data_IF_864298400600
#
_entry.id   IF_864298400600
#
_cell.length_a   1.000
_cell.length_b   1.000
_cell.length_c   1.000
_cell.angle_alpha   90.00
_cell.angle_beta   90.00
_cell.angle_gamma   90.00
#
_symmetry.space_group_name_H-M   'P 1'
#
loop_
_entity.id
_entity.type
_entity.pdbx_description
1 polymer ?
#
# COMPACT_ATOMS: atom_id res chain seq x y z
N UNK A 1 14.16 -5.02 -7.12
CA UNK A 1 12.49 -5.07 -7.25
C UNK A 1 12.33 -6.19 -8.11
N UNK A 2 11.30 -7.07 -7.37
CA UNK A 2 10.76 -8.03 -7.70
C UNK A 2 9.04 -8.21 -7.91
N UNK A 3 8.69 -8.95 -9.08
CA UNK A 3 6.92 -8.19 -9.71
C UNK A 3 6.53 -9.93 -9.48
N UNK A 4 5.05 -10.21 -9.01
CA UNK A 4 4.21 -11.36 -9.15
C UNK A 4 4.72 -12.49 -9.81
N UNK A 5 5.32 -12.28 -10.83
CA UNK A 5 6.22 -13.51 -11.53
C UNK A 5 7.11 -14.21 -11.17
N UNK A 6 8.18 -13.40 -10.35
CA UNK A 6 9.18 -13.43 -9.56
C UNK A 6 9.71 -14.17 -7.95
N UNK A 7 8.23 -13.80 -7.56
CA UNK A 7 7.96 -14.28 -6.41
C UNK A 7 8.30 -16.03 -6.25
N UNK A 8 9.03 -16.37 -5.34
CA UNK A 8 8.77 -17.68 -4.66
C UNK A 8 7.94 -17.83 -3.66
N UNK A 9 7.86 -19.47 -3.20
CA UNK A 9 7.15 -19.52 -2.10
C UNK A 9 7.34 -19.12 -0.70
N UNK A 10 8.90 -18.80 -0.64
CA UNK A 10 9.21 -18.10 0.59
C UNK A 10 8.21 -16.89 0.38
N UNK A 11 8.66 -16.01 -0.67
CA UNK A 11 7.99 -14.33 -0.67
C UNK A 11 6.81 -14.71 -0.48
N UNK A 12 5.59 -15.54 -1.37
CA UNK A 12 4.12 -16.08 -0.62
C UNK A 12 3.81 -15.98 0.39
N UNK A 13 4.52 -16.83 0.93
CA UNK A 13 4.19 -17.41 2.41
C UNK A 13 5.03 -16.55 3.73
N UNK A 14 5.68 -15.31 3.44
CA UNK A 14 6.33 -13.64 3.97
C UNK A 14 4.81 -13.00 3.80
N UNK A 15 4.62 -13.27 2.65
CA UNK A 15 3.17 -12.18 2.41
C UNK A 15 1.96 -12.62 3.18
N UNK A 16 1.86 -13.55 3.19
CA UNK A 16 0.64 -14.10 4.19
C UNK A 16 0.79 -14.00 4.99
N UNK A 17 1.90 -14.42 6.20
CA UNK A 17 2.31 -14.20 7.28
C UNK A 17 2.33 -12.23 7.50
N UNK A 18 2.79 -11.91 6.85
CA UNK A 18 3.28 -10.10 6.79
C UNK A 18 1.09 -9.66 6.96
N UNK A 19 0.53 -10.08 5.98
CA UNK A 19 -0.63 -9.44 5.87
C UNK A 19 -1.75 -10.14 7.25
N UNK A 20 -1.96 -11.23 7.92
CA UNK A 20 -1.94 -11.63 9.04
C UNK A 20 -1.63 -10.98 10.39
N UNK A 21 -0.56 -10.59 10.32
CA UNK A 21 -0.08 -10.23 11.13
C UNK A 21 -0.23 -8.91 11.81
N UNK A 22 -0.01 -7.78 10.27
CA UNK A 22 -0.68 -6.51 10.16
C UNK A 22 -2.34 -6.49 10.39
N UNK A 23 -3.03 -7.20 9.61
CA UNK A 23 -4.16 -7.10 9.88
C UNK A 23 -4.64 -7.31 11.49
N UNK A 24 -3.88 -8.03 12.07
CA UNK A 24 -4.54 -8.36 13.39
C UNK A 24 -3.68 -7.49 14.83
N UNK A 25 -2.77 -6.32 14.01
CA UNK A 25 -1.86 -5.59 14.87
C UNK A 25 -2.94 -4.31 14.62
N UNK A 26 -3.33 -4.09 13.38
CA UNK A 26 -3.76 -2.70 13.26
C UNK A 26 -5.35 -2.92 13.84
N UNK A 27 -5.60 -3.97 13.57
CA UNK A 27 -7.64 -4.38 14.62
C UNK A 27 -7.72 -4.13 15.88
N UNK A 28 -6.04 -4.22 16.66
CA UNK A 28 -6.53 -3.60 18.19
C UNK A 28 -6.19 -2.32 18.38
N UNK A 29 -5.34 -1.79 17.83
CA UNK A 29 -4.77 -0.06 17.59
C UNK A 29 -5.20 0.93 16.40
N UNK A 30 -5.95 0.64 15.43
CA UNK A 30 -6.25 1.11 14.27
C UNK A 30 -7.51 1.79 14.60
N UNK A 31 -7.75 2.38 13.70
CA UNK A 31 -8.85 3.30 13.34
C UNK A 31 -10.36 1.97 13.39
N UNK A 32 -11.54 2.64 13.23
CA UNK A 32 -12.89 1.81 13.42
C UNK A 32 -12.93 1.04 12.01
N UNK A 33 -12.78 2.09 10.89
CA UNK A 33 -12.80 0.87 9.87
C UNK A 33 -12.06 -0.36 9.85
N UNK A 34 -10.89 -0.15 9.99
CA UNK A 34 -9.84 -1.30 10.03
C UNK A 34 -10.49 -2.62 10.71
N UNK A 35 -11.30 -3.02 11.87
CA UNK A 35 -12.07 -3.72 12.27
C UNK A 35 -12.66 -4.99 11.20
N UNK A 36 -13.04 -4.16 9.85
CA UNK A 36 -13.56 -4.86 8.76
C UNK A 36 -12.58 -5.35 7.75
N UNK A 37 -11.43 -5.50 8.06
CA UNK A 37 -10.28 -6.11 7.16
C UNK A 37 -10.57 -7.91 7.88
N UNK A 38 -10.71 -8.29 6.19
CA UNK A 38 -10.64 -9.69 6.39
C UNK A 38 -8.81 -10.05 5.38
N UNK A 39 -8.23 -10.57 6.56
CA UNK A 39 -6.72 -10.81 6.06
C UNK A 39 -6.66 -11.96 4.87
N UNK A 40 -7.05 -12.85 5.04
CA UNK A 40 -7.76 -14.00 3.86
C UNK A 40 -7.81 -13.20 2.61
N UNK A 41 -8.77 -12.69 2.61
CA UNK A 41 -9.54 -11.54 1.62
C UNK A 41 -8.08 -10.97 0.53
N UNK A 42 -7.77 -10.28 1.83
CA UNK A 42 -6.44 -9.28 1.10
C UNK A 42 -5.60 -10.51 0.66
N UNK A 43 -4.81 -11.14 1.05
CA UNK A 43 -3.96 -12.14 0.73
C UNK A 43 -4.37 -12.45 -0.61
N UNK A 44 -5.67 -13.41 -0.79
CA UNK A 44 -6.06 -13.77 -1.84
C UNK A 44 -6.13 -12.80 -3.11
N UNK A 45 -6.86 -10.93 -2.79
CA UNK A 45 -6.34 -10.19 -3.92
C UNK A 45 -4.80 -10.42 -5.00
N UNK A 46 -3.79 -10.64 -3.66
CA UNK A 46 -2.74 -10.25 -4.07
C UNK A 46 -2.03 -11.09 -4.79
N UNK A 47 -2.12 -12.36 -4.45
CA UNK A 47 -2.33 -13.96 -4.76
C UNK A 47 -2.31 -13.97 -5.68
N UNK A 48 -4.14 -14.08 -6.10
CA UNK A 48 -5.12 -13.91 -7.37
C UNK A 48 -4.51 -12.52 -8.82
N UNK A 49 -3.67 -11.78 -8.24
CA UNK A 49 -2.88 -10.38 -8.86
C UNK A 49 -4.60 -9.81 -9.46
N UNK A 50 -5.17 -9.53 -8.33
CA UNK A 50 -6.17 -8.34 -8.39
C UNK A 50 -5.95 -7.11 -8.21
N UNK A 51 -4.89 -6.58 -7.70
CA UNK A 51 -3.79 -5.50 -7.24
C UNK A 51 -2.62 -5.84 -7.73
N UNK A 52 -2.09 -5.06 -8.02
CA UNK A 52 -0.58 -5.07 -8.35
C UNK A 52 0.08 -4.56 -7.24
N UNK A 53 1.24 -5.58 -7.26
CA UNK A 53 2.22 -5.46 -5.86
C UNK A 53 3.72 -5.60 -6.75
N UNK A 54 4.59 -4.85 -5.60
CA UNK A 54 5.83 -5.48 -6.05
C UNK A 54 6.64 -5.66 -4.46
N UNK A 55 7.66 -6.75 -4.89
CA UNK A 55 9.08 -6.65 -3.68
C UNK A 55 9.81 -5.74 -3.73
N UNK A 56 10.55 -4.92 -2.49
CA UNK A 56 11.78 -4.28 -2.79
C UNK A 56 12.26 -3.83 -1.69
N UNK A 57 13.19 -4.32 -1.35
CA UNK A 57 14.19 -3.90 0.14
C UNK A 57 13.49 -4.85 0.87
N UNK A 58 12.90 -5.57 1.30
CA UNK A 58 11.96 -5.97 2.09
C UNK A 58 10.29 -5.43 2.60
N UNK A 59 10.17 -5.37 1.84
CA UNK A 59 8.87 -3.79 1.85
C UNK A 59 8.16 -4.77 0.02
N UNK A 60 6.59 -5.36 0.94
CA UNK A 60 5.91 -5.56 -0.18
C UNK A 60 4.83 -4.19 -0.58
N UNK A 61 4.90 -3.64 -1.55
CA UNK A 61 4.49 -2.35 -2.02
C UNK A 61 2.99 -2.70 -2.87
N UNK A 62 1.67 -2.53 -2.56
CA UNK A 62 0.58 -3.10 -3.27
C UNK A 62 -0.20 -1.67 -3.77
N UNK A 63 -0.23 -1.51 -4.41
CA UNK A 63 -0.91 -0.27 -5.56
C UNK A 63 -2.11 -0.49 -6.49
N UNK A 64 -2.75 0.27 -6.86
CA UNK A 64 -3.77 0.52 -7.99
C UNK A 64 -3.27 1.35 -9.13
N UNK A 65 -3.36 1.49 -10.69
CA UNK A 65 -3.36 2.44 -11.31
C UNK A 65 -4.54 2.04 -12.27
N UNK A 66 -5.29 3.38 -12.36
CA UNK A 66 -6.38 3.64 -12.69
C UNK A 66 -6.55 4.73 -13.37
N UNK A 67 -7.26 5.20 -14.03
CA UNK A 67 -8.33 6.46 -14.77
C UNK A 67 -9.32 6.72 -13.74
N UNK A 68 -9.06 7.91 -12.54
CA UNK A 68 -10.04 8.72 -12.38
C UNK A 68 -10.89 9.08 -12.50
N UNK A 69 -12.96 8.67 -11.61
CA UNK A 69 -14.00 8.86 -12.50
C UNK A 69 -14.37 10.11 -12.92
N UNK A 70 -13.13 11.19 -12.75
CA UNK A 70 -12.88 12.75 -13.32
C UNK A 70 -12.25 13.07 -13.90
N UNK A 71 -11.62 11.85 -14.32
CA UNK A 71 -10.34 12.28 -15.91
C UNK A 71 -10.66 11.13 -16.32
N UNK A 72 -10.88 11.41 -17.85
CA UNK A 72 -10.47 9.99 -18.54
C UNK A 72 -9.35 9.93 -19.50
N UNK A 73 -8.80 10.93 -19.44
CA UNK A 73 -7.53 11.03 -20.02
C UNK A 73 -6.23 10.68 -18.97
N UNK A 74 -6.32 10.63 -17.80
CA UNK A 74 -4.97 10.83 -17.05
C UNK A 74 -5.02 9.59 -16.10
N UNK A 75 -4.26 9.08 -15.96
CA UNK A 75 -3.99 8.06 -14.72
C UNK A 75 -3.12 8.21 -13.32
N UNK A 76 -3.34 7.70 -12.45
CA UNK A 76 -2.84 7.81 -11.20
C UNK A 76 -2.41 6.20 -10.35
N UNK A 77 -1.54 6.93 -10.05
CA UNK A 77 -0.69 5.43 -9.10
C UNK A 77 -1.43 5.58 -7.64
N UNK A 78 -2.17 4.58 -7.46
CA UNK A 78 -2.54 4.81 -5.93
C UNK A 78 -1.70 3.62 -4.65
N UNK A 79 -0.75 4.08 -4.02
CA UNK A 79 -1.08 3.09 -2.74
C UNK A 79 -1.97 2.63 -1.77
N UNK A 80 -2.45 1.55 -2.47
CA UNK A 80 -3.24 0.57 -1.28
C UNK A 80 -2.64 0.08 0.12
N UNK A 81 -1.64 0.00 -0.24
CA UNK A 81 -0.85 -1.17 1.22
C UNK A 81 0.60 -1.30 0.94
N UNK A 82 1.49 -0.87 1.81
CA UNK A 82 3.15 -0.90 2.37
C UNK A 82 3.19 -2.02 3.37
N UNK A 83 3.81 -2.96 3.21
CA UNK A 83 4.07 -3.90 4.21
C UNK A 83 5.46 -4.09 4.75
N UNK A 84 5.88 -4.41 5.68
CA UNK A 84 7.41 -5.25 5.92
C UNK A 84 7.38 -6.56 5.90
N UNK A 85 8.10 -6.95 4.63
CA UNK A 85 8.18 -8.68 4.89
C UNK A 85 9.54 -9.31 5.59
N UNK A 86 10.57 -8.47 5.43
CA UNK A 86 11.70 -8.75 6.38
C UNK A 86 11.65 -7.83 7.37
N UNK A 87 12.11 -8.48 9.02
CA UNK A 87 12.50 -8.18 10.00
C UNK A 87 13.24 -6.96 10.19
N UNK A 88 14.24 -6.23 9.29
CA UNK A 88 15.26 -5.28 8.84
C UNK A 88 14.97 -5.01 7.83
N UNK A 89 13.76 -4.84 6.80
CA UNK A 89 13.51 -4.10 5.74
C UNK A 89 14.89 -3.06 5.52
N UNK A 90 14.92 -2.55 4.33
CA UNK A 90 15.55 -1.28 3.97
C UNK A 90 15.11 -0.18 4.46
N UNK A 91 15.80 0.87 4.02
CA UNK A 91 14.90 2.53 4.11
C UNK A 91 13.83 2.63 3.56
N UNK A 92 12.75 2.96 4.51
CA UNK A 92 11.34 3.07 3.87
C UNK A 92 11.40 4.46 2.50
N UNK A 93 12.67 5.15 2.15
CA UNK A 93 12.76 6.37 0.81
C UNK A 93 12.16 5.15 -0.13
N UNK A 94 12.84 3.74 0.24
CA UNK A 94 12.83 2.71 -1.21
C UNK A 94 10.98 2.64 -1.28
N UNK A 95 10.38 2.62 -0.37
CA UNK A 95 8.79 2.45 -0.92
C UNK A 95 8.52 3.81 -1.66
N UNK A 96 8.94 5.32 -1.49
CA UNK A 96 8.78 6.11 -2.29
C UNK A 96 8.98 6.32 -3.35
N UNK A 97 10.89 6.05 -3.62
CA UNK A 97 11.36 5.80 -4.81
C UNK A 97 10.34 4.53 -6.10
N UNK A 98 9.94 3.72 -5.03
CA UNK A 98 9.15 2.86 -5.52
C UNK A 98 7.90 2.96 -6.52
N UNK A 99 6.99 3.30 -5.70
CA UNK A 99 6.01 4.34 -6.49
C UNK A 99 6.13 5.47 -7.29
N UNK A 100 6.90 6.34 -7.28
CA UNK A 100 7.54 7.14 -8.46
C UNK A 100 7.57 6.32 -9.54
N UNK A 101 8.60 5.26 -9.40
CA UNK A 101 9.44 5.00 -10.40
C UNK A 101 7.80 3.83 -11.27
N UNK A 102 7.05 3.47 -10.56
CA UNK A 102 6.25 2.64 -11.18
C UNK A 102 4.85 3.14 -11.56
N UNK A 103 4.80 4.83 -11.37
CA UNK A 103 4.07 5.65 -11.96
C UNK A 103 4.35 6.74 -13.25
N UNK A 104 6.20 6.83 -13.14
CA UNK A 104 6.61 6.73 -14.51
C UNK A 104 6.78 5.52 -15.39
N UNK A 105 7.16 4.73 -14.92
CA UNK A 105 6.74 3.37 -16.48
C UNK A 105 5.51 3.23 -16.47
N UNK A 106 4.25 4.27 -16.05
CA UNK A 106 3.12 3.86 -16.53
C UNK A 106 2.33 4.93 -16.74
N UNK A 107 2.94 6.06 -17.36
CA UNK A 107 2.79 7.06 -17.64
C UNK A 107 1.78 7.67 -16.80
N UNK A 108 1.77 7.72 -15.33
CA UNK A 108 0.84 8.12 -14.39
C UNK A 108 0.90 9.75 -13.98
N UNK A 109 0.25 11.02 -14.23
CA UNK A 109 0.16 12.01 -13.92
C UNK A 109 0.64 12.26 -12.62
N UNK A 110 0.28 11.54 -11.72
CA UNK A 110 -0.02 11.58 -10.30
C UNK A 110 0.40 10.53 -9.35
N UNK A 111 0.88 10.89 -8.42
CA UNK A 111 1.07 9.23 -7.10
C UNK A 111 0.02 9.81 -5.95
N UNK A 112 -1.05 9.33 -5.68
CA UNK A 112 -1.36 9.30 -4.34
C UNK A 112 -1.16 7.67 -2.86
N UNK A 113 -0.67 8.71 -2.23
CA UNK A 113 -0.04 8.16 -1.18
C UNK A 113 -0.59 8.27 -0.03
N UNK A 114 -0.76 7.46 1.14
CA UNK A 114 -1.28 7.26 2.55
C UNK A 114 -1.11 6.59 3.69
N UNK A 115 -1.27 7.49 4.70
CA UNK A 115 -1.21 7.07 6.02
C UNK A 115 -2.76 6.77 6.84
N UNK A 116 -3.07 5.85 6.06
CA UNK A 116 -4.87 5.42 6.02
C UNK A 116 -4.60 4.67 7.30
N UNK A 117 -3.75 3.58 7.86
CA UNK A 117 -3.96 2.40 8.59
C UNK A 117 -3.21 3.56 9.93
N UNK A 118 -2.21 4.10 9.97
CA UNK A 118 -1.82 5.27 11.15
C UNK A 118 -2.38 6.86 11.65
N UNK A 119 -2.14 7.22 10.61
CA UNK A 119 -2.36 8.97 10.71
C UNK A 119 -0.85 9.18 10.93
N UNK A 120 0.50 8.67 10.52
CA UNK A 120 1.65 8.75 11.06
C UNK A 120 1.98 10.28 10.49
N UNK A 121 2.21 11.17 11.47
CA UNK A 121 2.59 12.33 11.05
C UNK A 121 4.48 12.24 10.77
N UNK A 122 5.24 11.36 11.13
CA UNK A 122 6.32 10.69 10.64
C UNK A 122 6.10 10.67 9.44
N UNK A 123 5.54 9.48 9.01
CA UNK A 123 5.36 8.86 7.48
C UNK A 123 5.30 9.68 6.77
N UNK A 124 3.70 10.53 7.04
CA UNK A 124 3.87 11.97 6.10
C UNK A 124 4.90 13.16 6.21
N UNK A 125 5.78 13.14 6.77
CA UNK A 125 7.14 13.76 6.39
C UNK A 125 8.30 13.27 5.70
N UNK A 126 7.82 11.69 5.55
CA UNK A 126 8.87 11.09 4.35
C UNK A 126 7.94 11.51 3.42
N UNK A 127 7.32 11.10 3.24
CA UNK A 127 6.56 11.33 1.66
C UNK A 127 6.74 13.25 1.37
N UNK A 128 6.06 14.19 1.72
CA UNK A 128 6.59 15.22 1.75
C UNK A 128 8.02 15.73 1.51
N UNK A 129 8.87 14.96 1.70
CA UNK A 129 10.73 15.77 1.41
C UNK A 129 10.64 14.79 0.06
N UNK A 130 9.68 14.15 -0.55
CA UNK A 130 9.55 14.03 -2.17
C UNK A 130 8.39 14.32 -2.67
N UNK A 131 8.02 15.63 -2.30
CA UNK A 131 7.60 16.43 -2.61
C UNK A 131 5.74 16.48 -2.81
N UNK A 132 5.52 15.20 -2.04
CA UNK A 132 3.81 15.21 -1.91
C UNK A 132 3.31 16.35 -0.65
N UNK A 133 2.50 16.32 -1.18
CA UNK A 133 1.04 17.39 -0.19
C UNK A 133 0.12 16.48 0.23
N UNK A 134 -0.53 16.77 1.12
CA UNK A 134 -2.19 16.38 1.82
C UNK A 134 -2.65 17.43 1.07
N UNK A 135 -3.79 16.85 0.19
CA UNK A 135 -4.78 17.14 -0.70
C UNK A 135 -6.75 16.55 -0.34
N UNK A 136 -6.41 15.73 0.86
CA UNK A 136 -7.65 15.13 1.08
C UNK A 136 -7.69 14.58 2.79
N UNK A 137 -8.93 14.53 3.36
CA UNK A 137 -8.99 13.76 4.64
C UNK A 137 -10.06 12.90 4.31
N UNK A 138 -10.14 11.89 4.72
CA UNK A 138 -10.76 10.68 4.84
C UNK A 138 -12.33 10.58 6.06
N UNK A 139 -13.30 10.74 6.29
CA UNK A 139 -14.84 10.65 6.91
C UNK A 139 -14.65 9.39 7.16
N UNK A 140 -14.95 8.33 8.49
CA UNK A 140 -15.85 6.92 8.32
C UNK A 140 -17.09 7.64 10.18
N UNK A 141 -18.41 6.74 9.35
CA UNK A 141 -19.20 6.28 10.33
C UNK A 141 -19.60 5.23 10.33
N UNK A 142 -19.97 4.33 11.64
CA UNK A 142 -20.45 3.09 11.34
C UNK A 142 -22.43 3.74 11.41
N UNK A 143 -22.95 2.80 10.86
CA UNK A 143 -24.23 2.65 10.37
C UNK A 143 -24.65 2.15 11.74
N UNK A 144 -25.00 1.43 12.69
CA UNK A 144 -25.24 0.54 13.43
C UNK A 144 -24.22 -0.44 13.83
N UNK A 145 -23.68 -1.10 15.20
CA UNK A 145 -23.83 -1.72 16.04
C UNK A 145 -24.69 -2.98 16.02
#
# INVERSE_FOLDING_TARGET
>A
MLFPGDYTDQDWSAIERAVHATASKVQREGKTWVRHIDAHHVYRQIRERLVESVIHDGYLVVYGIGVPWYSAATRFLEELMVMRLDPKPGAFRVVVQTLLKLAALSSCEGVAAGTALTADNRLRRVYERYGFRAEADALFKILKE
#
